data_IF_470303985462
#
_entry.id   IF_470303985462
#
_cell.length_a   1.000
_cell.length_b   1.000
_cell.length_c   1.000
_cell.angle_alpha   90.00
_cell.angle_beta   90.00
_cell.angle_gamma   90.00
#
_symmetry.space_group_name_H-M   'P 1'
#
loop_
_entity.id
_entity.type
_entity.pdbx_description
1 polymer ?
#
# COMPACT_ATOMS: atom_id res chain seq x y z
N UNK A 1 -47.70 39.74 40.07
CA UNK A 1 -46.67 39.80 39.24
C UNK A 1 -45.34 39.09 38.83
N UNK A 2 -44.80 38.44 38.17
CA UNK A 2 -43.53 37.88 37.31
C UNK A 2 -43.66 36.71 36.78
N UNK A 3 -44.07 36.60 35.26
CA UNK A 3 -43.60 36.55 34.19
C UNK A 3 -42.79 35.38 33.72
N UNK A 4 -43.92 33.92 33.18
CA UNK A 4 -43.18 32.98 32.19
C UNK A 4 -42.20 33.75 31.59
N UNK A 5 -41.03 31.88 31.51
CA UNK A 5 -39.96 32.10 30.10
C UNK A 5 -39.67 30.86 30.00
N UNK A 6 -40.66 30.20 29.43
CA UNK A 6 -40.25 28.69 28.49
C UNK A 6 -38.72 28.88 27.69
N UNK A 7 -37.93 28.58 27.87
CA UNK A 7 -37.00 28.46 26.72
C UNK A 7 -36.81 27.51 25.85
N UNK A 8 -37.07 27.84 24.87
CA UNK A 8 -36.95 27.29 23.08
C UNK A 8 -35.68 27.39 23.41
N UNK A 9 -34.94 25.91 22.84
CA UNK A 9 -33.44 25.55 22.44
C UNK A 9 -34.06 25.48 20.77
N UNK A 10 -33.50 26.78 19.77
CA UNK A 10 -33.72 26.74 18.55
C UNK A 10 -32.29 25.75 17.96
N UNK A 11 -31.92 24.72 17.99
CA UNK A 11 -31.23 24.62 17.10
C UNK A 11 -30.71 24.95 15.85
N UNK A 12 -29.49 26.02 15.47
CA UNK A 12 -29.59 26.25 14.15
C UNK A 12 -28.96 25.47 13.72
N UNK A 13 -28.75 24.71 12.88
CA UNK A 13 -28.21 23.75 11.57
C UNK A 13 -27.63 24.73 10.66
N UNK A 14 -26.50 25.19 11.04
CA UNK A 14 -25.77 26.15 9.85
C UNK A 14 -24.97 25.31 8.84
N UNK A 15 -26.16 25.64 7.40
CA UNK A 15 -25.27 24.86 5.94
C UNK A 15 -24.21 26.07 5.84
N UNK A 16 -22.99 25.57 6.00
CA UNK A 16 -22.43 26.13 5.75
C UNK A 16 -21.52 26.17 4.53
N UNK A 17 -21.94 26.67 3.87
CA UNK A 17 -21.04 27.06 2.28
C UNK A 17 -21.01 28.43 2.00
N UNK A 18 -19.53 28.84 1.78
CA UNK A 18 -19.16 29.78 1.35
C UNK A 18 -18.66 31.14 1.97
N UNK A 19 -17.57 30.43 2.31
CA UNK A 19 -16.68 31.89 1.79
C UNK A 19 -16.71 33.09 3.38
N UNK A 20 -15.33 33.34 4.06
CA UNK A 20 -14.86 34.68 4.06
C UNK A 20 -13.93 34.48 5.52
N UNK A 21 -12.94 33.93 5.86
CA UNK A 21 -11.96 33.81 7.15
C UNK A 21 -10.62 33.49 6.74
N UNK A 22 -10.21 34.47 6.49
CA UNK A 22 -8.39 34.03 6.07
C UNK A 22 -7.83 34.01 7.26
N UNK A 23 -7.30 32.56 7.00
CA UNK A 23 -6.05 31.82 8.26
C UNK A 23 -4.87 31.77 7.08
N UNK A 24 -4.19 32.49 6.76
CA UNK A 24 -3.09 32.27 5.84
C UNK A 24 -1.95 31.14 6.70
N UNK A 25 -2.39 30.29 6.14
CA UNK A 25 -1.93 28.53 6.05
C UNK A 25 -1.76 28.32 4.80
N UNK A 26 -0.70 27.93 4.54
CA UNK A 26 -0.55 27.82 2.49
C UNK A 26 -0.98 27.50 2.13
N UNK A 27 -1.12 27.50 0.76
CA UNK A 27 -2.61 26.86 -0.24
C UNK A 27 -1.82 25.36 0.55
N UNK A 28 -2.95 24.30 0.41
CA UNK A 28 -2.15 23.08 0.57
C UNK A 28 -1.57 22.64 -0.71
N UNK A 29 -0.30 22.37 -0.97
CA UNK A 29 0.61 22.71 -2.17
C UNK A 29 -0.49 21.12 -3.01
N UNK A 30 -0.59 21.57 -4.21
CA UNK A 30 -1.48 20.68 -5.33
C UNK A 30 -0.66 19.46 -5.05
N UNK A 31 0.37 18.94 -4.67
CA UNK A 31 0.73 17.50 -4.24
C UNK A 31 0.21 17.58 -2.89
N UNK A 32 -0.14 17.95 -1.80
CA UNK A 32 -1.11 17.37 -0.70
C UNK A 32 -1.86 17.11 -1.04
N UNK A 33 -3.50 17.83 -2.25
CA UNK A 33 -4.23 17.23 -2.38
C UNK A 33 -4.47 15.75 -3.27
N UNK A 34 -3.71 15.90 -4.00
CA UNK A 34 -3.22 14.56 -4.55
C UNK A 34 -2.62 13.10 -3.40
N UNK A 35 -2.14 13.37 -2.94
CA UNK A 35 -1.35 12.67 -1.40
C UNK A 35 -2.57 11.91 -0.80
N UNK A 36 -3.86 12.83 -0.51
CA UNK A 36 -5.01 12.79 0.16
C UNK A 36 -6.07 12.27 -0.74
N UNK A 37 -5.99 12.24 -2.00
CA UNK A 37 -6.73 11.72 -3.01
C UNK A 37 -6.55 10.23 -3.17
N UNK A 38 -4.48 9.75 -3.00
CA UNK A 38 -4.78 8.25 -3.13
C UNK A 38 -4.71 7.71 -2.12
N UNK A 39 -4.77 8.23 -0.60
CA UNK A 39 -4.82 7.54 0.62
C UNK A 39 -6.31 7.26 0.79
N UNK A 40 -7.38 8.58 0.65
CA UNK A 40 -8.67 8.21 0.57
C UNK A 40 -9.42 6.99 -0.58
N UNK A 41 -8.22 7.24 -1.64
CA UNK A 41 -8.72 5.61 -2.56
C UNK A 41 -8.30 4.24 -2.14
N UNK A 42 -6.80 3.98 -1.75
CA UNK A 42 -6.75 2.89 -0.91
C UNK A 42 -7.13 2.79 0.16
N UNK A 43 -7.70 3.85 1.16
CA UNK A 43 -8.72 3.69 2.14
C UNK A 43 -10.53 2.80 1.80
N UNK A 44 -10.44 3.85 0.84
CA UNK A 44 -11.98 3.00 -0.24
C UNK A 44 -11.86 1.61 -0.48
N UNK A 45 -10.85 1.15 -1.02
CA UNK A 45 -10.44 -0.09 -1.12
C UNK A 45 -10.41 -1.32 -0.08
N UNK A 46 -9.87 -0.79 1.39
CA UNK A 46 -9.38 -1.86 1.80
C UNK A 46 -10.87 -1.90 3.22
N UNK A 47 -11.69 -0.56 2.98
CA UNK A 47 -13.22 -0.93 3.65
C UNK A 47 -14.06 -1.69 2.59
N UNK A 48 -13.87 -1.90 1.43
CA UNK A 48 -14.38 -2.80 0.63
C UNK A 48 -14.00 -4.28 0.96
N UNK A 49 -12.39 -4.72 0.71
CA UNK A 49 -11.89 -5.85 1.43
C UNK A 49 -10.68 -5.50 1.99
N UNK A 50 -11.13 -5.66 3.26
CA UNK A 50 -10.05 -5.53 4.46
C UNK A 50 -8.87 -6.71 4.50
N UNK A 51 -9.35 -8.08 4.06
CA UNK A 51 -8.06 -9.08 4.41
C UNK A 51 -7.08 -8.81 3.12
N UNK A 52 -7.09 -7.78 2.14
CA UNK A 52 -6.15 -7.68 1.85
C UNK A 52 -4.83 -7.23 2.36
N UNK A 53 -4.96 -6.04 3.49
CA UNK A 53 -4.69 -5.37 4.19
C UNK A 53 -3.44 -6.47 4.69
N UNK A 54 -2.37 -6.81 4.77
CA UNK A 54 -1.60 -7.72 5.94
C UNK A 54 -0.11 -6.68 6.00
N UNK A 55 -0.45 -6.70 7.47
CA UNK A 55 0.55 -6.57 8.86
C UNK A 55 2.23 -7.04 9.36
N UNK A 56 3.08 -7.24 8.31
CA UNK A 56 3.97 -8.07 8.29
C UNK A 56 5.41 -7.15 8.93
N UNK A 57 4.87 -6.54 9.83
CA UNK A 57 6.02 -5.55 10.13
C UNK A 57 6.94 -6.71 11.57
N UNK A 58 6.32 -7.66 11.73
CA UNK A 58 6.88 -8.17 12.76
C UNK A 58 7.89 -9.32 11.56
N UNK A 59 7.80 -9.48 10.37
CA UNK A 59 8.37 -10.79 9.95
C UNK A 59 9.35 -10.08 9.02
N UNK A 60 8.78 -8.54 7.90
CA UNK A 60 10.37 -7.86 7.28
C UNK A 60 9.97 -6.79 7.88
N UNK A 61 8.76 -6.28 7.97
CA UNK A 61 9.07 -4.54 8.76
C UNK A 61 8.43 -4.11 7.45
N UNK A 62 7.51 -4.60 6.70
CA UNK A 62 6.25 -4.31 6.10
C UNK A 62 5.01 -4.41 6.16
N UNK A 63 4.37 -3.50 5.47
CA UNK A 63 2.74 -3.77 5.18
C UNK A 63 2.42 -4.27 3.78
N UNK A 64 1.76 -5.37 3.52
CA UNK A 64 1.47 -6.00 2.52
C UNK A 64 -0.03 -5.56 1.60
N UNK A 65 -0.18 -5.63 0.57
CA UNK A 65 -1.06 -4.66 -0.10
C UNK A 65 -1.81 -6.28 -1.13
N UNK A 66 -2.32 -7.21 -0.80
CA UNK A 66 -2.59 -8.02 -1.61
C UNK A 66 -3.59 -8.30 -2.96
N UNK A 67 -3.39 -7.45 -3.96
CA UNK A 67 -4.39 -6.79 -5.09
C UNK A 67 -4.57 -8.48 -5.87
N UNK A 68 -4.89 -9.66 -5.04
CA UNK A 68 -5.29 -11.19 -5.85
C UNK A 68 -3.67 -11.76 -6.51
N UNK A 69 -2.56 -12.03 -5.57
CA UNK A 69 -1.37 -12.50 -6.05
C UNK A 69 -1.68 -13.58 -7.01
N UNK A 70 -2.00 -14.74 -5.91
CA UNK A 70 -2.41 -15.99 -6.50
C UNK A 70 -3.48 -16.33 -7.31
N UNK A 71 -4.20 -14.88 -7.91
CA UNK A 71 -5.35 -15.27 -9.03
C UNK A 71 -4.07 -14.63 -10.17
N UNK A 72 -3.33 -13.95 -9.78
CA UNK A 72 -2.50 -13.63 -11.13
C UNK A 72 -2.49 -12.11 -11.27
N UNK A 73 -3.10 -11.42 -10.30
CA UNK A 73 -3.19 -10.21 -9.47
C UNK A 73 -1.72 -9.42 -9.21
N UNK A 74 -1.91 -8.51 -8.42
CA UNK A 74 0.09 -7.71 -7.73
C UNK A 74 -0.20 -8.11 -5.92
N UNK A 75 0.68 -7.87 -5.85
CA UNK A 75 1.13 -7.75 -4.36
C UNK A 75 2.20 -6.47 -4.34
N UNK A 76 1.97 -5.22 -3.15
CA UNK A 76 2.91 -4.44 -3.14
C UNK A 76 2.72 -4.73 -1.39
N UNK A 77 4.34 -4.60 -1.20
CA UNK A 77 5.03 -4.23 0.62
C UNK A 77 5.40 -2.71 0.15
N UNK A 78 5.40 -2.30 1.62
CA UNK A 78 6.02 -0.95 1.77
C UNK A 78 6.59 -0.98 2.99
N UNK A 79 7.63 -0.77 3.13
CA UNK A 79 8.40 -0.59 3.88
C UNK A 79 7.63 0.23 5.28
N UNK A 80 7.56 0.06 6.65
CA UNK A 80 6.75 0.49 7.33
C UNK A 80 7.79 1.95 7.88
N UNK A 81 9.07 1.72 7.55
CA UNK A 81 9.86 2.51 7.78
C UNK A 81 11.16 2.78 6.89
N UNK A 82 10.68 3.41 5.64
CA UNK A 82 11.67 3.56 4.44
C UNK A 82 12.87 3.89 4.58
N UNK A 83 13.05 4.86 5.68
CA UNK A 83 14.19 5.18 5.88
C UNK A 83 15.58 4.43 6.09
N UNK A 84 15.04 3.15 6.57
CA UNK A 84 15.87 2.24 6.88
C UNK A 84 16.44 1.07 5.89
N UNK A 85 16.07 0.93 4.89
CA UNK A 85 16.02 0.24 3.90
C UNK A 85 16.34 0.74 2.11
N UNK A 86 16.87 -0.15 1.55
CA UNK A 86 16.42 0.30 -0.13
C UNK A 86 15.61 -0.36 -0.74
N UNK A 87 14.41 -0.81 0.20
CA UNK A 87 13.22 -1.93 -0.62
C UNK A 87 12.07 -1.35 0.18
N UNK A 88 12.14 -0.19 -0.54
CA UNK A 88 10.85 0.60 0.07
C UNK A 88 9.87 0.65 -0.52
N UNK A 89 9.40 -0.09 -1.84
CA UNK A 89 8.28 -0.95 -1.81
C UNK A 89 8.78 -2.20 -2.87
N UNK A 90 7.88 -2.86 -2.79
CA UNK A 90 8.38 -4.27 -3.17
C UNK A 90 7.26 -4.82 -3.59
N UNK A 91 7.41 -5.41 -5.31
CA UNK A 91 6.43 -5.69 -6.11
C UNK A 91 6.68 -7.20 -6.18
N UNK A 92 5.49 -8.43 -5.37
CA UNK A 92 5.49 -9.88 -6.12
C UNK A 92 4.56 -9.27 -7.31
N UNK A 93 4.74 -10.61 -8.09
CA UNK A 93 4.01 -11.33 -9.31
C UNK A 93 4.11 -12.98 -9.16
N UNK A 94 2.74 -13.04 -9.97
CA UNK A 94 2.78 -14.63 -9.91
C UNK A 94 3.35 -14.35 -11.32
N UNK A 95 4.25 -15.23 -11.80
CA UNK A 95 5.08 -16.01 -12.63
C UNK A 95 4.69 -16.91 -13.61
N UNK A 96 3.52 -17.67 -12.72
CA UNK A 96 3.32 -18.63 -13.68
C UNK A 96 2.29 -18.43 -14.96
N UNK A 97 2.39 -17.24 -15.14
CA UNK A 97 1.05 -17.11 -16.44
C UNK A 97 1.67 -16.59 -17.37
N UNK A 98 2.93 -15.87 -17.40
CA UNK A 98 4.28 -15.29 -18.11
C UNK A 98 4.88 -16.17 -18.42
N UNK A 99 5.34 -16.94 -17.83
CA UNK A 99 5.70 -18.88 -17.84
C UNK A 99 5.02 -19.44 -18.68
N UNK A 100 3.96 -19.55 -19.03
CA UNK A 100 2.75 -20.15 -19.60
C UNK A 100 2.63 -19.78 -20.92
N UNK A 101 2.85 -17.97 -21.07
CA UNK A 101 3.03 -17.84 -22.61
C UNK A 101 4.23 -17.65 -22.83
N UNK A 102 5.46 -17.90 -22.61
CA UNK A 102 6.39 -18.42 -23.48
C UNK A 102 7.36 -18.09 -22.84
N UNK A 103 7.62 -16.72 -21.42
CA UNK A 103 7.99 -16.05 -21.50
C UNK A 103 9.76 -16.66 -20.19
N UNK A 104 10.73 -16.98 -20.72
CA UNK A 104 11.47 -17.38 -20.05
C UNK A 104 12.03 -16.79 -18.54
N UNK A 105 11.18 -17.05 -17.43
CA UNK A 105 11.32 -16.32 -16.41
C UNK A 105 12.44 -17.31 -15.49
N UNK A 106 13.20 -18.01 -15.81
CA UNK A 106 14.30 -18.12 -15.09
C UNK A 106 15.37 -17.53 -15.77
N UNK A 107 15.49 -16.92 -16.87
CA UNK A 107 16.56 -16.10 -17.40
C UNK A 107 16.47 -15.42 -16.44
N UNK A 108 16.31 -14.69 -15.51
CA UNK A 108 16.33 -13.67 -14.77
C UNK A 108 17.24 -13.94 -13.02
N UNK A 109 17.89 -12.79 -12.41
CA UNK A 109 18.79 -13.37 -11.47
C UNK A 109 17.87 -13.92 -10.29
N UNK A 110 18.52 -15.18 -9.83
CA UNK A 110 18.04 -15.90 -8.62
C UNK A 110 17.38 -14.57 -7.62
N UNK A 111 16.23 -14.29 -7.02
CA UNK A 111 16.10 -13.70 -5.80
C UNK A 111 17.17 -14.26 -4.60
N UNK A 112 17.79 -13.10 -3.93
CA UNK A 112 19.15 -13.33 -3.02
C UNK A 112 18.54 -14.10 -1.58
N UNK A 113 17.35 -14.09 -1.41
CA UNK A 113 16.96 -14.79 -0.17
C UNK A 113 17.18 -14.22 0.72
N UNK A 114 16.86 -13.10 1.29
CA UNK A 114 17.20 -12.48 2.66
C UNK A 114 16.52 -10.63 2.18
N UNK A 115 16.14 -10.37 3.44
CA UNK A 115 15.67 -9.04 3.34
C UNK A 115 16.56 -7.98 3.51
N UNK A 116 16.08 -7.18 2.82
CA UNK A 116 16.95 -6.01 2.08
C UNK A 116 18.42 -6.22 1.45
N UNK A 117 18.34 -7.23 0.52
CA UNK A 117 19.32 -8.14 -0.10
C UNK A 117 19.09 -7.83 -2.10
N UNK A 118 18.01 -7.43 -2.04
CA UNK A 118 17.38 -6.83 -3.24
C UNK A 118 18.64 -5.61 -4.15
N UNK A 119 18.94 -5.68 -4.97
CA UNK A 119 19.21 -4.21 -5.75
C UNK A 119 17.78 -3.68 -6.06
N UNK A 120 17.71 -2.38 -5.97
CA UNK A 120 16.77 -1.86 -6.41
C UNK A 120 16.48 -1.30 -7.81
N UNK A 121 14.95 -1.79 -8.18
CA UNK A 121 15.01 -2.20 -10.06
C UNK A 121 14.83 -3.11 -10.65
N UNK A 122 16.01 -4.06 -9.74
CA UNK A 122 16.14 -5.34 -10.01
C UNK A 122 15.38 -6.35 -10.24
N UNK A 123 14.61 -7.31 -11.46
CA UNK A 123 14.14 -7.80 -11.40
C UNK A 123 13.98 -9.70 -10.51
N UNK A 124 14.40 -10.11 -9.97
CA UNK A 124 14.24 -11.54 -9.53
C UNK A 124 13.47 -12.41 -9.58
N UNK A 125 13.78 -13.78 -9.96
CA UNK A 125 13.21 -14.86 -10.11
C UNK A 125 13.09 -15.51 -9.12
N UNK A 126 11.82 -16.07 -8.58
CA UNK A 126 11.39 -16.83 -7.04
C UNK A 126 11.08 -18.08 -7.54
N UNK A 127 11.71 -19.63 -7.45
CA UNK A 127 10.56 -20.65 -8.00
C UNK A 127 9.44 -21.07 -6.84
N UNK A 128 8.47 -21.57 -7.39
CA UNK A 128 7.72 -22.56 -6.47
C UNK A 128 8.30 -23.08 -5.52
N UNK A 129 7.83 -23.26 -4.39
CA UNK A 129 7.88 -24.00 -3.15
C UNK A 129 9.56 -23.25 -2.48
N UNK A 130 10.22 -22.26 -2.66
CA UNK A 130 11.07 -22.24 -2.59
C UNK A 130 10.68 -20.68 -1.41
N UNK A 131 11.69 -20.93 -0.38
CA UNK A 131 11.30 -19.35 1.15
C UNK A 131 11.19 -18.20 0.68
N UNK A 132 10.53 -17.55 0.84
CA UNK A 132 9.77 -16.05 0.70
C UNK A 132 9.99 -15.43 1.90
N UNK A 133 11.43 -14.39 2.18
CA UNK A 133 11.17 -14.35 3.02
C UNK A 133 10.28 -13.16 3.80
N UNK A 134 10.05 -11.72 2.85
CA UNK A 134 9.14 -11.69 3.25
C UNK A 134 7.61 -11.46 3.81
N UNK A 135 7.32 -12.48 3.65
CA UNK A 135 6.15 -13.48 4.11
C UNK A 135 6.67 -14.38 5.18
N UNK A 136 7.89 -14.93 5.27
CA UNK A 136 8.00 -16.38 5.96
C UNK A 136 7.06 -17.64 5.14
N UNK A 137 6.82 -17.46 4.38
CA UNK A 137 6.16 -18.68 3.81
C UNK A 137 6.77 -19.33 2.61
N UNK A 138 6.55 -20.49 1.88
CA UNK A 138 6.83 -21.23 0.41
C UNK A 138 5.64 -21.10 -0.39
N UNK A 139 5.71 -20.05 -0.82
CA UNK A 139 4.68 -20.00 -2.30
C UNK A 139 4.65 -20.84 -3.05
N UNK A 140 3.23 -21.26 -3.43
CA UNK A 140 3.09 -22.80 -4.22
C UNK A 140 3.23 -22.94 -6.07
N UNK A 141 3.62 -20.88 -6.18
CA UNK A 141 4.01 -20.69 -7.57
C UNK A 141 5.31 -20.01 -8.03
N UNK A 142 5.67 -19.79 -8.99
CA UNK A 142 7.14 -19.16 -9.47
C UNK A 142 6.73 -17.36 -8.55
N UNK A 143 7.33 -16.39 -8.47
CA UNK A 143 7.08 -15.60 -8.16
C UNK A 143 8.62 -14.02 -9.35
N UNK A 144 8.40 -13.48 -10.01
CA UNK A 144 9.22 -12.26 -9.85
C UNK A 144 8.77 -11.17 -8.70
N UNK A 145 10.02 -10.43 -8.09
CA UNK A 145 10.69 -10.21 -7.07
C UNK A 145 10.68 -8.63 -7.37
N UNK A 146 10.64 -7.46 -7.30
CA UNK A 146 11.19 -5.84 -7.10
C UNK A 146 11.43 -5.14 -6.35
N UNK A 147 12.30 -4.78 -5.88
CA UNK A 147 12.47 -3.34 -5.23
C UNK A 147 12.16 -2.26 -5.75
N UNK A 148 11.68 -1.05 -5.24
CA UNK A 148 11.85 -0.08 -5.48
C UNK A 148 12.51 1.42 -4.66
N UNK A 149 13.30 1.69 -4.69
CA UNK A 149 13.88 2.76 -3.60
C UNK A 149 13.55 4.37 -4.09
N UNK A 150 12.39 4.89 -3.08
CA UNK A 150 11.75 5.79 -3.75
C UNK A 150 12.81 6.94 -3.33
N UNK A 151 13.79 7.28 -2.99
CA UNK A 151 14.54 7.86 -2.25
C UNK A 151 16.20 8.88 -3.47
#
# INVERSE_FOLDING_TARGET
MRYIGTVLVTIVVILGGVGLGSSLGADPSPQAGIVAGELSTIANQLSLRPDIAIDLTKVSGEYCFNAGLAAGGHMTHYAADPTRTAEDVVDFVNAEPLAKAGVNVASLPRFPGGLNSMTPGQWYFLPAGELEPHHGVKFPFPLLIRATNIK
#
